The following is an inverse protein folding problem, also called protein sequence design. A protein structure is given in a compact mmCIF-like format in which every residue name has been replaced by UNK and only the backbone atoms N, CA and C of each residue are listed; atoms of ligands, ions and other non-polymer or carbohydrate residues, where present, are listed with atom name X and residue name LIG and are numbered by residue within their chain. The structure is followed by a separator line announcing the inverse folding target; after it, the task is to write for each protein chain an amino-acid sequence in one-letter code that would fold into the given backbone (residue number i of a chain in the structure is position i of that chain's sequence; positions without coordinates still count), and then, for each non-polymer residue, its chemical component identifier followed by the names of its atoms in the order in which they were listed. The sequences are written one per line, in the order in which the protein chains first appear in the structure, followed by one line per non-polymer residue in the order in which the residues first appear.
data_IF_103874627076
#
_entry.id   IF_103874627076
#
_cell.length_a   1.000
_cell.length_b   1.000
_cell.length_c   1.000
_cell.angle_alpha   90.00
_cell.angle_beta   90.00
_cell.angle_gamma   90.00
#
_symmetry.space_group_name_H-M   'P 1'
#
loop_
_entity.id
_entity.type
_entity.pdbx_description
1 polymer ?
#
# COMPACT_ATOMS: atom_id res chain seq x y z
N UNK A 1 2.16 39.18 53.20
CA UNK A 1 2.56 40.57 54.08
C UNK A 1 2.46 39.65 56.10
N UNK A 2 3.42 39.89 56.52
CA UNK A 2 3.18 39.67 57.85
C UNK A 2 3.71 40.37 58.72
N UNK A 3 2.63 41.25 60.37
CA UNK A 3 2.79 42.03 61.04
C UNK A 3 3.78 41.87 62.13
N UNK A 4 4.16 42.73 62.94
CA UNK A 4 4.75 42.85 64.15
C UNK A 4 4.23 41.96 65.14
N UNK A 5 3.08 41.80 65.57
CA UNK A 5 1.87 41.08 66.50
C UNK A 5 1.65 39.47 65.88
N UNK A 6 2.46 39.21 64.36
CA UNK A 6 2.64 38.05 64.19
C UNK A 6 1.23 37.13 63.32
N UNK A 7 0.50 38.76 62.86
CA UNK A 7 -0.30 38.20 62.02
C UNK A 7 -0.11 38.11 60.47
N UNK A 8 -0.21 37.36 59.82
CA UNK A 8 -0.03 37.00 58.19
C UNK A 8 -1.37 37.43 57.83
N UNK A 9 -1.34 38.13 56.60
CA UNK A 9 -2.47 38.25 55.64
C UNK A 9 -2.07 38.32 54.03
N UNK A 10 -2.98 37.82 53.31
CA UNK A 10 -2.77 37.44 51.44
C UNK A 10 -4.07 37.82 51.02
N UNK A 11 -2.96 38.40 49.95
CA UNK A 11 -4.41 39.71 49.56
C UNK A 11 -3.88 39.46 47.92
N UNK A 12 -5.01 39.58 47.22
CA UNK A 12 -5.05 39.57 45.45
C UNK A 12 -4.17 40.95 45.04
N UNK A 13 -2.93 40.23 44.28
CA UNK A 13 -2.48 41.93 43.80
C UNK A 13 -3.14 42.51 42.65
N UNK A 14 -4.27 42.07 41.76
CA UNK A 14 -5.00 42.54 40.91
C UNK A 14 -6.03 43.25 41.91
N UNK A 15 -6.79 43.20 42.50
CA UNK A 15 -7.87 43.99 43.35
C UNK A 15 -7.32 44.33 44.53
N UNK A 16 -6.03 43.94 45.44
CA UNK A 16 -5.88 44.33 46.74
C UNK A 16 -6.96 43.37 47.59
N UNK A 17 -7.79 42.77 47.61
CA UNK A 17 -8.94 42.18 48.15
C UNK A 17 -7.69 41.49 49.45
N UNK A 18 -8.41 41.40 50.38
CA UNK A 18 -7.63 40.56 51.18
C UNK A 18 -8.56 39.36 51.19
N UNK A 19 -7.64 38.12 50.82
CA UNK A 19 -8.10 36.83 51.16
C UNK A 19 -7.94 35.87 51.99
N UNK A 20 -6.69 36.10 52.73
CA UNK A 20 -6.79 35.20 54.42
C UNK A 20 -6.19 36.23 55.60
N UNK A 21 -6.49 36.31 56.23
CA UNK A 21 -5.89 36.77 57.69
C UNK A 21 -5.61 35.71 58.97
N UNK A 22 -4.61 35.77 59.53
CA UNK A 22 -4.42 34.56 60.89
C UNK A 22 -3.55 35.39 61.43
N UNK A 23 -3.35 34.75 62.73
CA UNK A 23 -2.17 34.89 63.56
C UNK A 23 -1.63 33.81 63.64
N UNK A 24 -0.32 33.87 62.89
CA UNK A 24 0.49 32.56 62.97
C UNK A 24 1.41 32.37 64.18
N UNK A 25 2.20 33.49 64.73
CA UNK A 25 2.95 33.25 66.23
C UNK A 25 2.12 34.47 67.14
N UNK A 26 2.35 33.63 68.48
CA UNK A 26 2.19 34.83 69.54
C UNK A 26 3.61 35.73 69.54
N UNK A 27 4.97 35.92 69.23
CA UNK A 27 5.87 36.44 68.92
C UNK A 27 6.20 37.21 67.56
N UNK A 28 6.81 38.30 68.03
CA UNK A 28 7.36 39.03 66.65
C UNK A 28 8.28 38.14 65.85
N UNK A 29 7.89 37.62 64.38
CA UNK A 29 8.81 37.48 63.19
C UNK A 29 9.17 38.33 62.58
N UNK A 30 11.18 38.31 63.31
CA UNK A 30 11.81 39.53 63.26
C UNK A 30 12.91 39.38 61.87
N UNK A 31 12.94 37.91 61.09
CA UNK A 31 13.36 38.49 59.98
C UNK A 31 12.62 37.11 59.10
N UNK A 32 12.69 37.42 57.68
CA UNK A 32 11.69 36.92 56.46
C UNK A 32 12.13 36.70 55.40
N UNK A 33 12.41 35.88 54.84
CA UNK A 33 12.75 35.59 53.40
C UNK A 33 11.91 35.20 52.04
N UNK A 34 12.24 34.87 51.05
CA UNK A 34 11.20 34.71 50.20
C UNK A 34 11.24 33.01 50.39
N UNK A 35 10.15 32.27 50.49
CA UNK A 35 10.47 30.46 50.00
C UNK A 35 10.36 29.69 49.07
N UNK A 36 11.58 30.00 47.97
CA UNK A 36 11.62 29.75 46.95
C UNK A 36 10.49 28.16 46.58
N UNK A 37 11.17 27.29 47.20
CA UNK A 37 10.94 26.08 46.84
C UNK A 37 8.94 25.68 47.01
N UNK A 38 8.17 26.77 47.41
CA UNK A 38 6.89 26.53 47.82
C UNK A 38 6.37 28.19 47.10
N UNK A 39 7.15 28.88 46.40
CA UNK A 39 6.61 29.88 46.41
C UNK A 39 6.30 31.24 47.44
N UNK A 40 6.52 30.47 48.75
CA UNK A 40 5.94 31.18 49.85
C UNK A 40 6.62 32.32 50.41
N UNK A 41 6.77 32.38 52.07
CA UNK A 41 7.46 33.26 52.77
C UNK A 41 7.81 31.97 54.08
N UNK A 42 9.74 32.33 54.24
CA UNK A 42 9.73 31.61 55.20
C UNK A 42 10.26 32.74 56.29
N UNK A 43 10.45 32.47 57.88
CA UNK A 43 10.36 33.38 58.64
C UNK A 43 10.72 33.00 60.01
N UNK A 44 11.55 33.97 61.12
CA UNK A 44 11.97 33.32 62.14
C UNK A 44 11.80 34.17 63.45
N UNK A 45 10.60 33.66 64.22
CA UNK A 45 10.55 34.70 65.33
C UNK A 45 11.36 34.38 66.71
N UNK A 46 10.80 35.15 67.42
CA UNK A 46 12.01 35.27 68.74
C UNK A 46 11.70 33.75 69.78
N UNK A 47 11.07 33.26 69.26
CA UNK A 47 10.99 31.89 70.09
C UNK A 47 12.08 30.67 69.79
N UNK A 48 12.89 30.96 68.72
CA UNK A 48 13.50 30.86 67.59
C UNK A 48 12.82 29.64 66.65
N UNK A 49 11.75 29.75 66.56
CA UNK A 49 10.84 28.77 65.51
C UNK A 49 10.84 29.08 64.26
N UNK A 50 11.18 28.62 63.03
CA UNK A 50 10.80 28.64 61.63
C UNK A 50 9.94 28.72 61.75
N UNK A 51 9.01 29.21 60.84
CA UNK A 51 7.85 29.38 59.95
C UNK A 51 8.03 29.47 58.61
N UNK A 52 6.78 28.57 58.02
CA UNK A 52 7.15 29.11 56.75
C UNK A 52 5.84 28.93 56.14
N UNK A 53 4.97 29.50 55.34
CA UNK A 53 3.50 29.73 55.03
C UNK A 53 3.50 29.83 53.34
N UNK A 54 2.70 29.25 52.39
CA UNK A 54 2.70 29.27 51.25
C UNK A 54 1.26 29.13 51.01
N UNK A 55 1.14 29.57 49.52
CA UNK A 55 -0.18 29.44 49.00
C UNK A 55 -0.87 27.43 49.01
N UNK A 56 -2.03 26.62 49.45
CA UNK A 56 -2.39 26.00 48.83
C UNK A 56 -3.45 25.74 47.76
N UNK A 57 -2.61 25.76 46.79
CA UNK A 57 -3.10 25.45 45.75
C UNK A 57 -4.51 24.83 45.45
N UNK A 58 -5.15 23.83 46.33
CA UNK A 58 -5.99 23.29 46.16
C UNK A 58 -7.34 23.51 46.59
N UNK A 59 -6.83 24.43 47.77
CA UNK A 59 -8.41 24.69 48.50
C UNK A 59 -8.21 26.18 48.52
N UNK A 60 -7.29 27.15 47.99
CA UNK A 60 -7.45 28.56 47.90
C UNK A 60 -8.72 28.56 47.04
N UNK A 61 -9.41 28.31 45.83
CA UNK A 61 -10.11 28.54 45.28
C UNK A 61 -11.17 28.10 45.58
N UNK A 62 -11.70 26.87 46.72
CA UNK A 62 -12.63 26.56 46.89
C UNK A 62 -13.15 27.30 48.53
N UNK A 63 -12.03 28.10 48.97
CA UNK A 63 -11.86 28.86 49.69
C UNK A 63 -12.47 30.16 49.78
N UNK A 64 -12.12 30.60 48.61
CA UNK A 64 -12.81 32.15 48.09
C UNK A 64 -14.11 31.55 47.40
N UNK A 65 -14.36 30.60 47.20
CA UNK A 65 -15.93 30.98 46.70
C UNK A 65 -16.85 30.17 47.61
N UNK A 66 -16.67 29.16 48.63
CA UNK A 66 -17.52 29.16 49.81
C UNK A 66 -16.83 30.14 50.99
N UNK A 67 -16.65 30.47 51.48
CA UNK A 67 -15.72 31.09 52.88
C UNK A 67 -16.07 32.35 52.64
N UNK A 68 -15.07 32.49 52.19
CA UNK A 68 -15.40 34.26 50.98
C UNK A 68 -16.20 34.81 50.09
N UNK A 69 -17.37 33.48 49.81
CA UNK A 69 -18.32 33.66 49.39
C UNK A 69 -18.52 35.25 47.86
N UNK A 70 -16.81 35.23 47.21
CA UNK A 70 -16.63 36.13 46.11
C UNK A 70 -16.23 34.96 44.99
N UNK A 71 -17.87 34.41 44.14
CA UNK A 71 -17.35 33.52 42.87
C UNK A 71 -16.56 34.05 41.67
N UNK A 72 -16.88 35.30 41.65
CA UNK A 72 -16.32 36.05 40.76
C UNK A 72 -14.89 36.03 40.79
N UNK A 73 -14.16 36.55 41.80
CA UNK A 73 -13.02 36.45 42.16
C UNK A 73 -12.55 35.57 42.29
N UNK A 74 -13.06 34.23 42.54
CA UNK A 74 -12.37 33.03 42.52
C UNK A 74 -11.96 32.63 41.15
N UNK A 75 -13.26 32.45 40.41
CA UNK A 75 -13.05 32.88 38.44
C UNK A 75 -11.71 32.99 37.76
N UNK A 76 -11.48 34.34 38.04
CA UNK A 76 -10.13 35.15 37.86
C UNK A 76 -9.21 34.36 38.92
N UNK A 77 -9.15 34.22 39.49
CA UNK A 77 -8.01 33.52 40.14
C UNK A 77 -7.58 32.54 39.60
N UNK A 78 -8.63 31.28 39.44
CA UNK A 78 -8.36 30.01 39.11
C UNK A 78 -7.75 30.24 37.33
N UNK A 79 -8.38 31.21 36.17
CA UNK A 79 -7.90 31.63 35.29
C UNK A 79 -6.76 31.90 35.22
N UNK A 80 -6.52 33.10 36.11
CA UNK A 80 -4.67 33.42 36.22
C UNK A 80 -4.09 32.95 36.12
N UNK A 81 -3.83 32.05 37.28
CA UNK A 81 -3.01 31.20 38.37
C UNK A 81 -3.23 29.79 37.60
N UNK A 82 -3.96 29.46 36.85
CA UNK A 82 -4.30 27.86 36.58
C UNK A 82 -4.70 27.05 37.63
N UNK A 83 -5.37 27.39 38.35
CA UNK A 83 -5.24 26.70 39.72
C UNK A 83 -7.09 25.53 39.46
N UNK A 84 -6.60 24.34 40.45
CA UNK A 84 -7.59 23.93 40.58
C UNK A 84 -8.77 23.76 41.27
N UNK A 85 -10.23 23.44 41.29
CA UNK A 85 -11.32 23.40 41.65
C UNK A 85 -12.12 24.80 41.28
N UNK A 86 -11.96 25.57 40.31
CA UNK A 86 -13.07 26.23 39.52
C UNK A 86 -14.00 25.69 38.85
N UNK A 87 -13.43 23.95 38.49
CA UNK A 87 -14.66 23.25 37.92
C UNK A 87 -16.35 23.58 37.59
N UNK A 88 -16.65 23.46 38.83
CA UNK A 88 -18.11 23.74 38.69
C UNK A 88 -18.46 25.06 38.63
N UNK A 89 -17.44 25.74 38.73
CA UNK A 89 -18.01 27.64 39.00
C UNK A 89 -18.28 27.70 37.51
N UNK A 90 -17.23 27.38 36.43
CA UNK A 90 -17.43 27.28 34.66
C UNK A 90 -18.68 26.65 34.61
N UNK A 91 -19.33 25.46 34.91
CA UNK A 91 -20.08 24.89 34.53
C UNK A 91 -21.42 25.75 35.32
N UNK A 92 -21.37 25.90 36.51
CA UNK A 92 -22.41 26.53 36.55
C UNK A 92 -22.50 27.95 35.83
N UNK A 93 -21.57 29.05 35.56
CA UNK A 93 -22.07 29.86 34.76
C UNK A 93 -21.91 29.89 33.40
N UNK A 94 -21.83 28.79 32.83
CA UNK A 94 -22.03 28.39 31.52
C UNK A 94 -23.65 27.92 31.15
N UNK A 95 -24.13 27.33 32.40
CA UNK A 95 -25.50 26.95 32.55
C UNK A 95 -26.44 28.25 32.37
N UNK A 96 -26.06 29.17 33.45
CA UNK A 96 -26.87 30.30 33.77
C UNK A 96 -27.01 31.55 32.59
N UNK A 97 -25.75 31.19 31.81
CA UNK A 97 -25.97 31.97 30.53
C UNK A 97 -26.64 31.37 29.59
N UNK A 98 -26.49 30.29 29.80
CA UNK A 98 -27.31 29.35 28.37
C UNK A 98 -28.33 28.96 28.38
N UNK A 99 -28.98 29.01 29.83
CA UNK A 99 -30.34 28.95 29.96
C UNK A 99 -31.19 30.70 29.85
N UNK A 100 -30.60 31.50 29.89
CA UNK A 100 -29.99 32.80 29.93
C UNK A 100 -30.84 33.19 28.17
N UNK A 101 -30.38 32.10 27.50
CA UNK A 101 -30.21 32.11 26.10
C UNK A 101 -29.21 33.18 25.31
N UNK A 102 -28.21 33.30 25.92
CA UNK A 102 -26.71 34.34 25.72
C UNK A 102 -25.87 33.33 25.29
N UNK A 103 -26.12 33.20 24.42
CA UNK A 103 -24.89 31.78 23.38
C UNK A 103 -23.74 32.19 22.76
N UNK A 104 -23.60 33.20 22.95
CA UNK A 104 -22.24 34.19 22.50
C UNK A 104 -21.75 33.95 23.62
N UNK A 105 -21.99 34.84 24.99
CA UNK A 105 -21.06 34.24 25.91
C UNK A 105 -20.87 32.91 26.88
N UNK A 106 -21.44 32.08 26.57
CA UNK A 106 -21.44 31.09 27.23
C UNK A 106 -20.55 30.16 26.47
N UNK A 107 -20.50 30.92 24.87
CA UNK A 107 -19.45 30.20 24.10
C UNK A 107 -18.06 30.51 24.29
N UNK A 108 -18.09 32.15 24.92
CA UNK A 108 -16.91 32.32 25.45
C UNK A 108 -16.32 31.70 26.71
N UNK A 109 -16.72 31.99 27.77
CA UNK A 109 -17.09 31.03 29.12
C UNK A 109 -16.61 29.43 28.88
N UNK A 110 -17.23 28.74 27.42
CA UNK A 110 -16.41 27.63 27.65
C UNK A 110 -15.12 27.33 26.97
N UNK A 111 -14.93 28.49 25.58
CA UNK A 111 -13.80 28.36 25.29
C UNK A 111 -12.46 28.59 26.19
N UNK A 112 -12.53 29.95 27.16
CA UNK A 112 -11.13 30.54 28.57
C UNK A 112 -11.55 29.32 29.49
N UNK A 113 -12.44 28.15 29.56
CA UNK A 113 -12.57 27.29 30.61
C UNK A 113 -10.94 26.87 30.81
N UNK A 114 -10.06 26.58 32.12
CA UNK A 114 -9.10 26.53 32.55
C UNK A 114 -9.10 24.90 31.57
N UNK A 115 -7.70 23.69 31.57
CA UNK A 115 -8.18 22.40 30.77
C UNK A 115 -9.03 22.19 29.74
N UNK A 116 -9.55 23.10 29.48
CA UNK A 116 -10.93 22.88 28.51
C UNK A 116 -11.96 22.04 29.15
N UNK A 117 -12.20 21.97 30.54
CA UNK A 117 -13.19 21.26 31.22
C UNK A 117 -14.77 21.72 30.72
N UNK A 118 -15.03 22.32 29.82
CA UNK A 118 -15.79 22.68 28.65
C UNK A 118 -16.04 22.72 27.29
N UNK A 119 -15.02 22.11 27.09
CA UNK A 119 -14.36 21.56 25.31
C UNK A 119 -15.18 20.20 25.47
N UNK A 120 -16.05 19.86 25.71
CA UNK A 120 -16.86 18.44 25.54
C UNK A 120 -17.52 18.17 24.69
N UNK A 121 -17.99 16.89 24.18
CA UNK A 121 -18.69 16.29 23.78
C UNK A 121 -20.28 16.92 23.70
N UNK A 122 -20.86 16.85 25.50
CA UNK A 122 -21.71 16.96 25.68
C UNK A 122 -21.69 18.60 25.97
N UNK A 123 -20.99 19.61 25.90
CA UNK A 123 -21.36 20.63 25.41
C UNK A 123 -22.09 20.92 23.91
N UNK A 124 -20.67 20.32 23.22
CA UNK A 124 -21.84 20.51 21.87
C UNK A 124 -22.66 20.02 21.16
N UNK A 125 -23.39 18.65 22.17
CA UNK A 125 -24.61 18.55 21.87
C UNK A 125 -25.85 19.58 22.51
N UNK A 126 -24.90 20.27 23.56
CA UNK A 126 -26.01 21.15 24.28
C UNK A 126 -26.20 22.48 22.88
N UNK A 127 -25.31 23.25 22.49
CA UNK A 127 -25.23 24.12 21.54
C UNK A 127 -25.89 23.70 20.20
N UNK A 128 -25.89 22.05 20.11
CA UNK A 128 -26.87 21.70 18.83
C UNK A 128 -28.62 21.29 18.53
N UNK A 129 -28.83 21.68 20.27
CA UNK A 129 -29.72 21.41 20.47
C UNK A 129 -30.92 22.50 20.97
N UNK A 130 -29.56 23.77 21.01
CA UNK A 130 -30.17 25.38 21.27
C UNK A 130 -31.48 25.61 20.37
N UNK A 131 -32.34 26.21 20.34
CA UNK A 131 -33.37 27.24 19.37
C UNK A 131 -32.81 27.90 18.58
N UNK A 132 -32.55 27.73 17.42
CA UNK A 132 -32.04 28.39 16.19
C UNK A 132 -33.07 29.71 16.08
N UNK A 133 -32.56 30.86 16.49
CA UNK A 133 -33.72 32.00 16.08
C UNK A 133 -33.38 32.13 14.22
N UNK A 134 -34.43 32.53 13.54
CA UNK A 134 -34.97 32.49 12.03
C UNK A 134 -34.00 34.33 11.80
N UNK A 135 -32.95 34.19 10.70
CA UNK A 135 -32.23 35.24 10.40
C UNK A 135 -30.85 35.43 11.09
N UNK A 136 -30.76 34.49 12.45
CA UNK A 136 -29.19 34.49 13.35
C UNK A 136 -28.36 33.20 12.93
N UNK A 137 -26.67 33.65 13.35
CA UNK A 137 -26.12 32.23 13.41
C UNK A 137 -26.55 31.21 14.00
N UNK A 138 -26.54 30.16 13.50
CA UNK A 138 -27.05 28.93 14.50
C UNK A 138 -25.69 29.02 15.66
N UNK A 139 -26.24 28.60 16.89
CA UNK A 139 -25.75 28.67 18.39
C UNK A 139 -24.42 28.15 18.20
N UNK A 140 -24.72 27.06 17.50
CA UNK A 140 -23.83 25.68 17.53
C UNK A 140 -22.31 26.24 16.48
N UNK A 141 -22.71 27.28 15.22
CA UNK A 141 -21.55 28.14 14.53
C UNK A 141 -20.79 28.90 15.42
N UNK A 142 -21.79 29.82 15.82
CA UNK A 142 -21.13 30.75 16.78
C UNK A 142 -19.88 29.85 17.69
N UNK A 143 -20.29 29.06 18.41
CA UNK A 143 -19.68 28.29 19.40
C UNK A 143 -17.91 28.24 18.75
N UNK A 144 -18.28 27.45 17.84
CA UNK A 144 -16.57 26.86 16.53
C UNK A 144 -15.93 28.42 16.36
N UNK A 145 -17.11 29.29 15.88
CA UNK A 145 -15.98 30.37 15.69
C UNK A 145 -15.48 30.96 16.36
N UNK A 146 -15.73 31.12 17.60
CA UNK A 146 -15.10 31.60 18.96
C UNK A 146 -14.04 31.00 19.43
N UNK A 147 -14.21 29.63 19.35
CA UNK A 147 -13.20 28.71 19.62
C UNK A 147 -11.96 28.55 18.61
N UNK A 148 -12.10 28.75 17.01
CA UNK A 148 -11.40 28.61 15.77
C UNK A 148 -10.42 30.09 16.10
N UNK A 149 -10.83 31.20 16.63
CA UNK A 149 -10.88 32.70 16.89
C UNK A 149 -9.42 32.08 18.44
N UNK A 150 -9.84 31.34 19.41
CA UNK A 150 -8.75 30.80 20.50
C UNK A 150 -7.90 30.14 20.33
N UNK A 151 -8.01 29.11 19.18
CA UNK A 151 -6.65 27.94 19.08
C UNK A 151 -7.25 26.95 18.19
N UNK A 152 -6.58 25.80 17.98
CA UNK A 152 -6.66 24.40 17.55
C UNK A 152 -8.11 23.72 18.40
N UNK A 153 -9.06 23.56 17.39
CA UNK A 153 -10.21 22.62 17.63
C UNK A 153 -9.54 20.85 18.35
N UNK A 154 -10.42 20.61 19.07
CA UNK A 154 -9.99 19.40 19.43
C UNK A 154 -10.49 18.17 18.53
N UNK A 155 -10.11 16.86 18.35
CA UNK A 155 -11.04 15.95 17.21
C UNK A 155 -12.44 15.60 17.25
N UNK A 156 -13.61 15.83 18.37
CA UNK A 156 -14.43 15.93 18.65
C UNK A 156 -15.12 17.29 17.64
N UNK A 157 -14.65 18.48 18.09
CA UNK A 157 -15.45 19.60 17.78
C UNK A 157 -14.98 19.82 16.32
N UNK A 158 -13.59 19.29 15.74
CA UNK A 158 -13.20 18.96 14.49
C UNK A 158 -13.64 18.23 13.32
N UNK A 159 -14.73 17.33 14.11
CA UNK A 159 -15.44 16.27 13.28
C UNK A 159 -16.78 16.76 13.42
N UNK A 160 -17.37 17.70 14.46
CA UNK A 160 -18.76 18.05 14.61
C UNK A 160 -18.97 19.77 13.58
N UNK A 161 -17.77 20.24 13.74
CA UNK A 161 -17.54 21.32 12.42
C UNK A 161 -17.68 21.08 11.24
N UNK A 162 -16.58 19.85 10.79
CA UNK A 162 -16.66 19.11 9.45
C UNK A 162 -17.75 18.92 8.87
N UNK A 163 -18.92 17.68 9.66
CA UNK A 163 -20.37 17.44 9.24
C UNK A 163 -21.45 18.54 8.58
N UNK A 164 -21.49 19.86 8.77
CA UNK A 164 -22.66 20.04 8.06
C UNK A 164 -21.76 21.28 7.11
N UNK A 165 -20.27 21.64 7.21
CA UNK A 165 -19.58 21.96 6.09
C UNK A 165 -19.86 21.31 4.87
N UNK A 166 -19.17 19.71 5.18
CA UNK A 166 -18.74 19.27 4.11
C UNK A 166 -20.67 18.66 3.42
N UNK A 167 -21.44 18.39 4.33
CA UNK A 167 -22.80 18.98 3.30
C UNK A 167 -23.57 19.56 2.84
N UNK A 168 -23.02 21.13 3.51
CA UNK A 168 -22.90 22.02 2.64
C UNK A 168 -22.49 22.38 0.90
N UNK A 169 -21.23 21.25 0.81
CA UNK A 169 -20.09 21.18 -0.17
C UNK A 169 -19.43 22.37 -0.02
N UNK A 170 -19.05 23.02 1.30
CA UNK A 170 -18.20 24.31 1.13
C UNK A 170 -16.89 23.72 1.93
N UNK A 171 -15.93 22.56 0.60
CA UNK A 171 -14.91 22.41 1.16
C UNK A 171 -13.57 23.18 1.47
N UNK A 172 -14.13 24.31 0.91
CA UNK A 172 -12.59 25.59 0.52
C UNK A 172 -12.42 26.02 1.79
N UNK A 173 -13.79 25.89 2.76
CA UNK A 173 -13.53 26.03 4.26
C UNK A 173 -12.42 25.40 4.78
N UNK A 174 -12.60 23.98 4.78
CA UNK A 174 -12.27 22.71 4.89
C UNK A 174 -10.59 22.75 4.92
N UNK A 175 -10.09 23.35 3.19
CA UNK A 175 -8.47 23.39 3.47
C UNK A 175 -8.40 24.95 3.77
N UNK A 176 -8.48 25.72 4.40
CA UNK A 176 -7.93 26.92 5.07
C UNK A 176 -8.00 26.60 6.15
N UNK A 177 -8.85 25.93 6.96
CA UNK A 177 -8.69 25.40 8.59
C UNK A 177 -7.57 24.48 8.31
N UNK A 178 -6.93 23.50 7.94
CA UNK A 178 -6.08 22.46 7.55
C UNK A 178 -5.12 23.21 7.08
N UNK A 179 -4.50 24.52 6.53
CA UNK A 179 -3.69 25.27 5.91
C UNK A 179 -3.18 26.36 7.31
N UNK A 180 -4.28 26.34 8.39
CA UNK A 180 -3.90 27.24 9.50
C UNK A 180 -3.68 26.27 10.41
N UNK A 181 -3.68 24.72 10.89
CA UNK A 181 -3.57 24.06 11.70
C UNK A 181 -4.50 24.51 12.47
N UNK A 182 -5.69 25.27 12.16
CA UNK A 182 -7.01 25.18 13.31
C UNK A 182 -7.56 23.84 13.68
N UNK A 183 -7.56 22.76 12.76
CA UNK A 183 -8.32 21.49 13.24
C UNK A 183 -7.25 20.20 13.83
N UNK A 184 -7.69 19.65 14.57
CA UNK A 184 -7.06 18.81 15.41
C UNK A 184 -7.32 16.96 14.31
N UNK A 185 -6.60 16.53 13.44
CA UNK A 185 -6.92 15.81 12.28
C UNK A 185 -6.83 14.41 13.02
N UNK A 186 -7.96 13.72 12.82
CA UNK A 186 -8.00 12.00 12.95
C UNK A 186 -8.95 11.38 11.81
N UNK A 187 -8.62 9.91 12.02
CA UNK A 187 -8.53 9.09 11.45
C UNK A 187 -10.45 8.94 10.76
N UNK A 188 -11.31 9.00 11.55
CA UNK A 188 -12.83 9.48 12.10
C UNK A 188 -12.95 11.03 10.61
N UNK A 189 -11.69 12.00 11.07
CA UNK A 189 -12.27 13.20 9.76
C UNK A 189 -12.06 12.43 8.58
N UNK A 190 -10.49 11.96 8.67
CA UNK A 190 -10.30 11.62 6.91
C UNK A 190 -11.05 10.85 6.36
N UNK A 191 -11.71 9.69 6.98
CA UNK A 191 -12.96 8.94 6.50
C UNK A 191 -13.91 9.81 5.85
N UNK A 192 -14.53 10.55 7.05
CA UNK A 192 -15.95 11.55 6.24
C UNK A 192 -15.34 12.56 5.35
N UNK A 193 -14.41 13.29 5.12
CA UNK A 193 -13.76 13.64 4.06
C UNK A 193 -13.42 12.91 2.72
N UNK A 194 -12.95 12.13 2.82
CA UNK A 194 -13.05 10.94 2.16
C UNK A 194 -14.24 10.91 1.16
N UNK A 195 -15.39 10.47 1.30
CA UNK A 195 -16.55 10.45 1.09
C UNK A 195 -17.08 11.85 -0.27
N UNK A 196 -16.16 12.89 -0.39
CA UNK A 196 -16.23 14.10 -1.01
C UNK A 196 -15.16 14.47 -1.96
N UNK A 197 -14.04 14.22 -1.26
CA UNK A 197 -12.51 14.74 -1.50
C UNK A 197 -11.82 13.85 -1.41
N UNK A 198 -11.05 12.63 -2.11
CA UNK A 198 -10.18 11.76 -1.71
C UNK A 198 -8.41 12.26 -1.70
N UNK A 199 -8.24 13.47 -2.30
CA UNK A 199 -6.87 14.09 -2.17
C UNK A 199 -7.51 15.30 -0.70
N UNK A 200 -8.34 15.78 -0.53
CA UNK A 200 -8.53 16.48 0.78
C UNK A 200 -7.90 15.72 1.94
N UNK A 201 -8.86 14.58 1.54
CA UNK A 201 -8.52 13.13 3.19
C UNK A 201 -7.28 12.73 2.93
N UNK A 202 -6.42 12.87 1.92
CA UNK A 202 -5.20 12.31 2.00
C UNK A 202 -4.68 13.13 2.74
N UNK A 203 -4.52 14.92 3.19
CA UNK A 203 -4.11 16.27 3.50
C UNK A 203 -4.59 15.70 4.97
N UNK A 204 -5.78 15.25 5.25
CA UNK A 204 -6.12 14.75 6.68
C UNK A 204 -5.42 13.61 7.52
N UNK A 205 -5.50 12.42 6.47
CA UNK A 205 -4.61 11.54 7.17
C UNK A 205 -3.22 11.52 7.72
N UNK A 206 -2.73 12.28 6.77
CA UNK A 206 -1.14 12.79 6.97
C UNK A 206 -1.10 13.47 8.61
N UNK A 207 -1.42 14.33 8.98
CA UNK A 207 -1.68 15.34 9.98
C UNK A 207 -1.96 14.14 11.07
N UNK A 208 -2.89 13.42 10.87
CA UNK A 208 -3.71 12.31 11.61
C UNK A 208 -2.78 11.56 12.13
N UNK A 209 -1.77 11.16 11.18
CA UNK A 209 -0.24 10.24 11.63
C UNK A 209 -0.90 8.60 11.47
N UNK A 210 -1.80 8.76 10.43
CA UNK A 210 -2.50 7.28 10.39
C UNK A 210 -1.89 6.92 9.00
N UNK A 211 -0.54 5.52 9.30
CA UNK A 211 -0.07 5.64 8.32
C UNK A 211 -1.24 4.66 6.84
N UNK A 212 -1.65 3.93 7.48
CA UNK A 212 -2.32 2.57 6.83
C UNK A 212 -3.28 3.36 6.36
N UNK A 213 -4.19 4.15 6.10
CA UNK A 213 -4.90 4.84 5.58
C UNK A 213 -4.05 6.24 4.54
N UNK A 214 -3.50 7.04 4.78
CA UNK A 214 -2.48 7.71 4.09
C UNK A 214 -1.98 6.51 2.83
N UNK A 215 -1.16 5.70 3.16
CA UNK A 215 -0.95 4.99 2.25
C UNK A 215 -1.92 3.91 1.14
N UNK A 216 -3.16 3.74 2.10
CA UNK A 216 -4.37 3.07 1.23
C UNK A 216 -5.32 4.23 0.39
N UNK A 217 -4.69 5.81 0.25
CA UNK A 217 -5.44 6.63 -0.57
C UNK A 217 -4.24 7.17 -1.43
N UNK A 218 -3.09 6.68 -1.16
CA UNK A 218 -2.13 6.82 -2.54
C UNK A 218 -2.30 5.87 -3.21
N UNK A 219 -2.55 4.38 -2.88
CA UNK A 219 -2.42 3.27 -3.76
C UNK A 219 -3.92 3.77 -4.95
N UNK A 220 -5.66 3.84 -3.98
CA UNK A 220 -6.25 4.91 -4.87
C UNK A 220 -6.26 5.95 -5.94
N UNK A 221 -5.54 6.76 -5.39
CA UNK A 221 -5.11 7.70 -6.50
C UNK A 221 -3.64 6.99 -7.24
N UNK A 222 -3.34 6.51 -7.69
CA UNK A 222 -2.67 5.57 -8.32
C UNK A 222 -0.74 6.25 -7.81
N UNK A 223 -0.90 6.78 -6.87
CA UNK A 223 0.65 7.46 -6.50
C UNK A 223 1.63 6.69 -5.97
N UNK A 224 2.13 5.12 -6.25
CA UNK A 224 2.50 4.37 -5.76
C UNK A 224 4.30 4.89 -5.21
N UNK A 225 4.78 5.45 -6.08
CA UNK A 225 6.06 5.94 -5.72
C UNK A 225 6.05 6.93 -3.95
N UNK A 226 4.73 7.58 -4.06
CA UNK A 226 5.09 7.97 -2.94
C UNK A 226 4.30 6.94 -1.58
N UNK A 227 3.70 5.74 -1.67
CA UNK A 227 3.84 4.71 -1.18
C UNK A 227 4.85 4.48 -0.14
N UNK A 228 6.20 3.78 -0.84
CA UNK A 228 7.43 3.73 -0.74
C UNK A 228 7.81 4.46 0.07
N UNK A 229 8.04 5.80 -0.42
CA UNK A 229 8.88 6.87 0.20
C UNK A 229 8.12 7.45 1.19
N UNK A 230 6.98 6.99 2.00
CA UNK A 230 6.38 7.95 2.88
C UNK A 230 6.72 6.87 3.81
N UNK A 231 6.04 5.14 3.66
CA UNK A 231 6.53 3.92 4.39
C UNK A 231 8.26 3.81 5.22
N UNK A 232 8.97 4.49 4.20
CA UNK A 232 10.34 4.38 4.41
C UNK A 232 10.31 5.67 5.77
N UNK A 233 10.03 6.84 5.46
CA UNK A 233 9.97 8.14 6.54
C UNK A 233 9.21 8.08 8.03
N UNK A 234 8.03 7.71 7.52
CA UNK A 234 7.28 7.15 8.67
C UNK A 234 7.94 6.20 9.39
N UNK A 235 8.99 5.25 8.91
CA UNK A 235 9.44 3.73 9.84
C UNK A 235 7.94 2.53 9.88
N UNK A 236 6.96 2.80 8.73
CA UNK A 236 6.06 1.66 8.64
C UNK A 236 6.08 0.82 7.58
N UNK A 237 5.94 0.07 7.97
CA UNK A 237 5.95 -2.10 6.51
C UNK A 237 4.37 -2.21 6.81
N UNK A 238 3.94 -1.58 5.45
CA UNK A 238 2.66 -1.83 5.28
C UNK A 238 2.26 -3.25 4.38
N UNK A 239 1.22 -4.15 4.67
CA UNK A 239 1.38 -5.68 4.27
C UNK A 239 1.09 -4.90 2.55
N UNK A 240 2.47 -5.32 1.77
CA UNK A 240 2.71 -4.80 0.41
C UNK A 240 1.09 -5.69 -0.64
N UNK A 241 1.76 -7.19 -0.12
CA UNK A 241 0.27 -8.06 -1.02
C UNK A 241 -0.78 -7.51 -1.00
N UNK A 242 -1.63 -7.47 0.67
CA UNK A 242 -3.00 -6.86 0.37
C UNK A 242 -3.20 -5.27 -0.18
N UNK A 243 -2.06 -4.64 -0.40
CA UNK A 243 -2.09 -3.77 -0.91
C UNK A 243 -2.29 -3.86 -2.62
N UNK A 244 -1.56 -4.62 -3.31
CA UNK A 244 -1.53 -4.95 -4.31
C UNK A 244 -2.71 -5.90 -4.69
N UNK A 245 -3.05 -6.84 -3.90
CA UNK A 245 -4.60 -7.42 -4.51
C UNK A 245 -5.72 -6.25 -4.62
N UNK A 246 -5.58 -5.20 -3.55
CA UNK A 246 -6.77 -4.32 -3.68
C UNK A 246 -6.46 -3.31 -4.45
N UNK A 247 -5.20 -2.58 -5.43
CA UNK A 247 -5.48 -2.33 -6.51
C UNK A 247 -5.27 -3.16 -7.69
N UNK A 248 -5.11 -4.55 -7.72
CA UNK A 248 -5.18 -5.30 -8.96
C UNK A 248 -6.98 -5.52 -9.39
N UNK A 249 -7.59 -5.32 -8.40
CA UNK A 249 -9.13 -5.64 -8.54
C UNK A 249 -9.90 -4.26 -8.88
N UNK A 250 -8.99 -2.83 -8.94
CA UNK A 250 -9.61 -2.13 -9.13
C UNK A 250 -9.01 -1.50 -10.44
N UNK A 251 -7.74 -1.59 -10.81
CA UNK A 251 -7.12 -1.15 -12.01
C UNK A 251 -6.08 -2.25 -11.96
N UNK A 252 -5.92 -3.25 -12.83
CA UNK A 252 -5.28 -4.61 -13.23
C UNK A 252 -3.94 -3.74 -13.70
N UNK A 253 -3.95 -2.80 -14.66
CA UNK A 253 -2.37 -1.56 -15.50
C UNK A 253 -1.88 -1.50 -14.19
N UNK A 254 -2.57 -0.89 -13.77
CA UNK A 254 -1.69 0.21 -12.43
C UNK A 254 -1.32 -0.88 -11.44
N UNK A 255 -2.15 -1.89 -11.12
CA UNK A 255 -1.37 -3.00 -10.55
C UNK A 255 0.05 -3.64 -10.71
N UNK A 256 0.06 -3.93 -12.01
CA UNK A 256 1.66 -4.07 -12.63
C UNK A 256 2.77 -3.06 -12.62
N UNK A 257 2.28 -1.79 -12.34
CA UNK A 257 3.31 -0.47 -12.69
C UNK A 257 3.47 -1.06 -10.49
N UNK A 258 2.69 -1.04 -10.13
CA UNK A 258 2.79 -1.17 -8.56
C UNK A 258 3.36 -2.77 -7.85
N UNK A 259 3.21 -3.63 -8.78
CA UNK A 259 4.02 -5.11 -8.43
C UNK A 259 5.92 -4.44 -9.12
N UNK A 260 6.07 -3.73 -10.26
CA UNK A 260 7.16 -3.67 -11.00
C UNK A 260 8.16 -2.66 -9.54
N UNK A 261 7.48 -1.61 -8.78
CA UNK A 261 8.26 -0.77 -8.28
C UNK A 261 8.82 -1.78 -6.56
N UNK A 262 7.87 -2.67 -6.56
CA UNK A 262 7.77 -3.57 -5.30
C UNK A 262 9.40 -4.56 -5.63
N UNK A 263 9.33 -4.99 -6.67
CA UNK A 263 10.81 -5.94 -7.03
C UNK A 263 11.86 -5.03 -6.77
N UNK A 264 11.83 -3.77 -8.02
CA UNK A 264 13.08 -2.54 -8.11
C UNK A 264 13.67 -2.11 -7.10
N UNK A 265 13.29 -1.78 -5.86
CA UNK A 265 13.93 -1.88 -4.98
C UNK A 265 15.40 -2.58 -4.80
N UNK A 266 16.11 -2.48 -3.68
CA UNK A 266 17.54 -2.87 -3.71
C UNK A 266 17.03 -3.85 -2.95
N UNK A 267 16.47 -4.02 -1.84
CA UNK A 267 16.09 -4.80 -1.30
C UNK A 267 14.18 -5.40 -1.30
N UNK A 268 14.00 -6.50 -2.09
CA UNK A 268 12.64 -6.17 -2.73
C UNK A 268 11.87 -6.36 -1.60
N UNK A 269 10.39 -5.48 -1.82
CA UNK A 269 9.47 -5.22 -0.45
C UNK A 269 8.55 -6.48 -0.35
N UNK A 270 8.01 -7.51 -1.21
CA UNK A 270 7.67 -8.46 -1.70
C UNK A 270 7.86 -9.49 -2.22
N UNK A 271 7.68 -10.89 -2.06
CA UNK A 271 8.16 -11.95 -2.55
C UNK A 271 7.67 -11.91 -4.06
N UNK A 272 8.48 -12.22 -4.86
CA UNK A 272 8.33 -12.48 -6.23
C UNK A 272 7.23 -13.43 -6.32
N UNK A 273 6.87 -14.48 -6.24
CA UNK A 273 6.00 -15.63 -5.71
C UNK A 273 4.91 -15.29 -5.32
N UNK A 274 4.68 -14.85 -4.24
CA UNK A 274 3.38 -14.39 -3.82
C UNK A 274 2.65 -12.82 -4.33
N UNK A 275 3.75 -12.20 -5.28
CA UNK A 275 3.28 -11.02 -6.34
C UNK A 275 2.65 -11.98 -7.72
N UNK A 276 3.20 -12.70 -8.20
CA UNK A 276 2.52 -13.79 -9.00
C UNK A 276 1.12 -14.41 -8.42
N UNK A 277 1.00 -14.89 -7.42
CA UNK A 277 -0.32 -15.33 -6.65
C UNK A 277 -1.13 -14.85 -6.98
N UNK A 278 -0.90 -13.27 -6.47
CA UNK A 278 -2.01 -12.45 -6.32
C UNK A 278 -2.51 -11.77 -7.74
N UNK A 279 -1.52 -11.68 -9.11
CA UNK A 279 -2.16 -12.27 -10.22
C UNK A 279 -2.94 -13.16 -11.05
N UNK A 280 -2.68 -14.27 -10.26
CA UNK A 280 -3.09 -15.47 -10.87
C UNK A 280 -4.62 -15.98 -10.18
N UNK A 281 -4.84 -15.37 -8.62
CA UNK A 281 -5.80 -15.17 -8.49
C UNK A 281 -6.71 -14.27 -8.72
N UNK A 282 -6.19 -13.78 -9.30
CA UNK A 282 -7.92 -12.77 -9.99
C UNK A 282 -7.43 -13.29 -11.50
N UNK A 283 -6.90 -13.87 -12.14
CA UNK A 283 -7.05 -14.57 -13.54
C UNK A 283 -6.40 -13.75 -14.46
N UNK A 284 -5.48 -12.62 -14.08
CA UNK A 284 -4.73 -11.37 -15.17
C UNK A 284 -3.45 -12.24 -15.40
N UNK A 285 -3.51 -12.70 -16.61
CA UNK A 285 -2.65 -13.45 -16.94
C UNK A 285 -1.49 -12.98 -17.65
N UNK A 286 -2.53 -12.19 -18.52
CA UNK A 286 -1.63 -11.18 -19.26
C UNK A 286 -1.05 -9.63 -18.88
N UNK A 287 -1.27 -9.57 -17.87
CA UNK A 287 -0.94 -8.49 -16.90
C UNK A 287 0.49 -9.07 -16.02
N UNK A 288 -0.01 -10.65 -15.35
CA UNK A 288 0.93 -11.11 -14.70
C UNK A 288 2.47 -11.72 -15.79
N UNK A 289 1.70 -11.83 -17.29
CA UNK A 289 3.19 -12.14 -18.36
C UNK A 289 3.83 -10.55 -18.69
N UNK A 290 3.27 -9.65 -18.32
CA UNK A 290 3.72 -8.46 -18.50
C UNK A 290 4.92 -7.73 -17.28
N UNK A 291 4.35 -8.37 -15.99
CA UNK A 291 5.28 -7.78 -15.13
C UNK A 291 6.50 -9.05 -15.26
N UNK A 292 6.41 -10.17 -15.28
CA UNK A 292 7.34 -11.00 -15.16
C UNK A 292 8.24 -11.10 -15.93
N UNK A 293 7.44 -10.41 -17.45
CA UNK A 293 8.97 -10.39 -18.64
C UNK A 293 9.86 -9.52 -18.27
N UNK A 294 9.25 -8.08 -17.73
CA UNK A 294 10.02 -7.40 -16.78
C UNK A 294 11.34 -7.31 -15.79
N UNK A 295 10.85 -8.13 -15.08
CA UNK A 295 11.28 -8.63 -13.52
C UNK A 295 12.07 -9.89 -13.83
N UNK A 296 11.76 -10.73 -14.93
CA UNK A 296 12.80 -11.68 -15.28
C UNK A 296 14.19 -11.11 -16.65
N UNK A 297 14.36 -10.07 -16.98
CA UNK A 297 14.90 -9.64 -18.08
C UNK A 297 16.27 -10.03 -17.74
N UNK A 298 16.87 -10.55 -16.81
CA UNK A 298 18.27 -10.53 -16.79
C UNK A 298 18.07 -11.98 -16.83
N UNK A 299 17.32 -12.98 -16.95
CA UNK A 299 17.44 -13.96 -17.09
C UNK A 299 18.00 -15.20 -16.25
N UNK A 300 18.38 -15.14 -14.91
CA UNK A 300 19.24 -15.58 -13.73
C UNK A 300 18.93 -17.13 -13.45
N UNK A 301 19.54 -17.51 -13.62
CA UNK A 301 19.33 -19.47 -13.53
C UNK A 301 18.18 -19.59 -11.82
N UNK A 302 18.88 -18.73 -11.19
CA UNK A 302 17.66 -18.83 -9.47
C UNK A 302 16.04 -18.58 -10.09
N UNK A 303 15.79 -17.76 -10.59
CA UNK A 303 14.61 -17.50 -11.34
C UNK A 303 14.01 -18.79 -12.29
N UNK A 304 14.82 -19.62 -12.56
CA UNK A 304 14.43 -20.88 -13.73
C UNK A 304 13.05 -21.38 -13.17
N UNK A 305 12.24 -21.57 -12.29
CA UNK A 305 11.37 -22.05 -11.84
C UNK A 305 9.77 -20.57 -12.48
N UNK A 306 10.36 -19.73 -11.82
CA UNK A 306 9.65 -18.62 -12.19
C UNK A 306 9.51 -18.53 -13.85
N UNK A 307 10.44 -18.92 -14.81
CA UNK A 307 10.83 -19.23 -16.17
C UNK A 307 9.91 -19.90 -16.31
N UNK A 308 9.80 -20.95 -16.20
CA UNK A 308 8.79 -22.17 -16.09
C UNK A 308 7.26 -21.94 -16.02
N UNK A 309 6.82 -21.20 -14.86
CA UNK A 309 5.56 -20.63 -14.36
C UNK A 309 5.12 -19.56 -15.54
N UNK A 310 6.12 -18.63 -15.57
CA UNK A 310 5.67 -17.76 -17.41
C UNK A 310 4.91 -18.34 -18.01
N UNK A 311 5.77 -19.41 -18.83
CA UNK A 311 5.24 -20.83 -19.92
C UNK A 311 4.80 -20.98 -19.69
N UNK A 312 4.36 -21.94 -18.53
CA UNK A 312 3.42 -22.53 -18.50
C UNK A 312 2.06 -21.92 -18.94
N UNK A 313 1.65 -21.34 -17.43
CA UNK A 313 0.49 -20.00 -17.59
C UNK A 313 0.09 -19.37 -19.22
N UNK A 314 0.61 -19.03 -19.68
CA UNK A 314 0.80 -18.90 -21.31
C UNK A 314 0.44 -19.75 -21.96
N UNK A 315 0.99 -21.05 -22.18
CA UNK A 315 0.79 -22.00 -22.46
C UNK A 315 -1.00 -22.52 -22.45
N UNK A 316 -1.15 -22.26 -21.33
CA UNK A 316 -2.25 -22.77 -20.61
C UNK A 316 -3.40 -21.73 -21.22
N UNK A 317 -3.24 -20.50 -21.39
CA UNK A 317 -4.64 -19.50 -21.16
C UNK A 317 -4.25 -18.79 -23.02
N UNK A 318 -3.36 -18.52 -23.32
CA UNK A 318 -2.81 -17.70 -24.54
C UNK A 318 -1.40 -18.33 -25.58
N UNK A 319 -1.62 -19.52 -26.14
CA UNK A 319 -0.42 -20.33 -26.20
C UNK A 319 0.47 -19.57 -27.60
N UNK A 320 -0.27 -18.65 -28.60
CA UNK A 320 0.79 -17.88 -29.16
C UNK A 320 1.72 -16.77 -28.22
N UNK A 321 1.44 -16.32 -27.25
CA UNK A 321 2.18 -15.24 -26.51
C UNK A 321 3.43 -16.29 -25.89
N UNK A 322 3.19 -17.44 -25.84
CA UNK A 322 4.21 -18.38 -24.92
C UNK A 322 5.01 -18.96 -26.23
N UNK A 323 4.86 -19.08 -27.61
CA UNK A 323 5.37 -19.19 -28.98
C UNK A 323 6.49 -17.85 -29.30
N UNK A 324 5.88 -16.54 -28.90
CA UNK A 324 6.55 -15.03 -29.29
C UNK A 324 7.75 -15.88 -27.78
N UNK A 325 7.42 -15.95 -26.85
CA UNK A 325 8.24 -15.69 -25.50
C UNK A 325 9.27 -16.52 -26.11
N UNK A 326 9.10 -17.73 -26.51
CA UNK A 326 10.29 -19.29 -27.47
C UNK A 326 10.84 -18.84 -27.99
N UNK A 327 10.47 -17.71 -29.20
CA UNK A 327 10.99 -17.88 -30.55
C UNK A 327 11.65 -16.83 -30.44
N UNK A 328 11.72 -15.56 -29.41
CA UNK A 328 12.58 -14.36 -29.16
C UNK A 328 13.74 -15.10 -28.07
N UNK A 329 13.55 -16.22 -27.40
CA UNK A 329 14.52 -16.25 -26.05
C UNK A 329 14.87 -15.91 -25.32
N UNK A 330 14.04 -15.61 -24.73
CA UNK A 330 14.00 -14.41 -23.71
C UNK A 330 14.67 -15.12 -22.46
N UNK A 331 13.94 -16.44 -22.24
CA UNK A 331 14.80 -17.11 -21.22
C UNK A 331 15.05 -18.48 -21.48
N UNK A 332 16.17 -19.26 -20.79
CA UNK A 332 17.17 -20.25 -20.71
C UNK A 332 17.02 -20.97 -19.59
N UNK A 333 16.64 -20.97 -18.36
CA UNK A 333 16.84 -21.81 -17.43
C UNK A 333 15.41 -22.49 -16.74
N UNK A 334 14.50 -22.42 -17.75
CA UNK A 334 13.27 -23.63 -17.46
C UNK A 334 13.42 -24.64 -17.45
N UNK A 335 12.04 -25.48 -16.93
CA UNK A 335 12.27 -26.78 -17.17
C UNK A 335 11.42 -27.15 -18.56
N UNK A 336 12.98 -27.63 -19.26
CA UNK A 336 12.27 -27.86 -21.09
C UNK A 336 11.47 -29.13 -21.21
N UNK A 337 11.38 -30.16 -20.12
CA UNK A 337 10.67 -31.51 -20.58
C UNK A 337 9.16 -30.76 -20.19
N UNK A 338 9.03 -30.23 -19.21
CA UNK A 338 7.71 -29.83 -18.76
C UNK A 338 7.10 -29.02 -19.36
N UNK A 339 8.20 -27.82 -20.33
CA UNK A 339 7.74 -26.97 -21.06
C UNK A 339 7.29 -27.81 -23.07
N UNK A 340 7.83 -28.50 -23.12
CA UNK A 340 7.69 -29.38 -24.18
C UNK A 340 6.53 -30.09 -24.55
N UNK A 341 6.32 -30.37 -22.86
CA UNK A 341 4.96 -31.85 -22.64
C UNK A 341 3.47 -30.54 -22.70
N UNK A 342 3.65 -29.39 -22.47
CA UNK A 342 2.74 -28.27 -22.19
C UNK A 342 2.49 -27.67 -24.31
N UNK A 343 3.65 -27.63 -24.59
CA UNK A 343 3.90 -27.16 -26.51
C UNK A 343 2.83 -28.19 -26.99
N UNK A 344 3.20 -29.22 -27.07
CA UNK A 344 2.45 -30.68 -27.69
C UNK A 344 1.04 -30.34 -27.59
N UNK A 345 0.43 -30.09 -25.93
CA UNK A 345 -1.02 -30.03 -25.51
C UNK A 345 -1.57 -28.81 -26.11
N UNK A 346 -0.62 -27.78 -26.33
CA UNK A 346 -1.42 -26.65 -26.65
C UNK A 346 -1.11 -26.17 -28.38
N UNK A 347 -0.54 -27.37 -29.15
CA UNK A 347 -0.61 -27.58 -30.84
C UNK A 347 0.71 -27.32 -31.41
N UNK A 348 1.64 -26.40 -30.27
CA UNK A 348 2.62 -25.99 -30.58
C UNK A 348 3.85 -26.77 -31.03
N UNK A 349 3.85 -28.15 -31.75
CA UNK A 349 4.55 -28.72 -31.82
C UNK A 349 5.52 -28.64 -32.54
N UNK A 350 6.15 -27.81 -33.34
CA UNK A 350 7.58 -27.10 -33.43
C UNK A 350 8.23 -26.61 -32.71
N UNK A 351 7.67 -26.12 -31.18
CA UNK A 351 8.19 -25.90 -30.26
C UNK A 351 8.23 -27.01 -29.72
N UNK A 352 7.18 -27.72 -29.19
CA UNK A 352 7.68 -28.88 -28.72
C UNK A 352 9.41 -29.91 -28.85
N UNK A 353 9.10 -29.93 -30.15
CA UNK A 353 10.07 -30.91 -30.73
C UNK A 353 11.36 -30.23 -30.58
N UNK A 354 11.52 -29.16 -30.61
CA UNK A 354 12.92 -28.20 -30.35
C UNK A 354 13.19 -28.08 -28.68
N UNK A 355 12.00 -28.86 -28.14
CA UNK A 355 12.59 -29.12 -26.14
C UNK A 355 12.45 -30.80 -25.81
N UNK A 356 11.98 -31.46 -26.96
CA UNK A 356 12.35 -32.85 -26.43
C UNK A 356 13.74 -33.26 -26.90
N UNK A 357 14.21 -33.92 -25.65
CA UNK A 357 15.54 -34.90 -25.68
C UNK A 357 15.52 -36.12 -25.77
N UNK A 358 13.93 -37.05 -25.25
CA UNK A 358 13.64 -38.39 -25.81
C UNK A 358 13.52 -38.48 -27.21
N UNK A 359 14.10 -39.72 -27.62
CA UNK A 359 13.57 -40.30 -29.04
C UNK A 359 12.41 -40.60 -29.25
N UNK A 360 11.85 -41.34 -28.23
CA UNK A 360 10.39 -41.52 -28.23
C UNK A 360 9.33 -40.35 -28.28
N UNK A 361 9.34 -39.42 -27.46
CA UNK A 361 8.72 -38.36 -27.78
C UNK A 361 8.84 -37.48 -29.02
N UNK A 362 10.30 -37.28 -29.50
CA UNK A 362 10.43 -36.85 -30.82
C UNK A 362 9.70 -37.57 -31.99
N UNK A 363 9.56 -39.57 -32.10
CA UNK A 363 9.07 -40.06 -32.86
C UNK A 363 7.22 -39.55 -32.83
N UNK A 364 7.43 -39.71 -31.48
CA UNK A 364 5.66 -39.19 -31.19
C UNK A 364 5.15 -37.99 -31.79
N UNK A 365 6.22 -37.06 -31.49
CA UNK A 365 5.35 -35.98 -32.39
C UNK A 365 5.71 -35.39 -33.86
N UNK A 366 6.90 -36.32 -34.73
CA UNK A 366 7.66 -35.70 -35.53
C UNK A 366 6.42 -35.94 -36.71
N UNK A 367 5.94 -37.05 -36.53
CA UNK A 367 4.77 -38.22 -37.42
C UNK A 367 3.60 -37.13 -38.03
N UNK A 368 3.32 -36.01 -37.22
CA UNK A 368 2.36 -35.13 -37.30
C UNK A 368 2.63 -33.91 -38.35
N UNK A 369 3.20 -34.11 -39.35
CA UNK A 369 4.08 -33.44 -40.50
C UNK A 369 3.18 -32.49 -41.05
N UNK A 370 1.57 -32.74 -41.28
CA UNK A 370 0.84 -31.81 -41.51
C UNK A 370 0.43 -30.60 -40.58
N UNK A 371 1.04 -30.54 -39.44
CA UNK A 371 1.11 -29.39 -38.93
C UNK A 371 2.31 -28.22 -38.21
N UNK A 372 3.02 -29.34 -39.18
CA UNK A 372 4.70 -28.63 -39.36
C UNK A 372 4.90 -28.05 -40.34
N UNK A 373 5.47 -27.06 -40.21
CA UNK A 373 6.48 -26.37 -41.53
C UNK A 373 7.17 -27.29 -41.88
N UNK A 374 6.97 -27.06 -43.65
CA UNK A 374 8.21 -27.99 -44.36
C UNK A 374 9.45 -28.03 -43.92
N UNK A 375 9.87 -26.97 -44.54
CA UNK A 375 11.29 -25.68 -44.27
C UNK A 375 11.54 -25.92 -42.96
N UNK A 376 11.08 -25.81 -42.05
CA UNK A 376 11.01 -25.79 -40.49
C UNK A 376 11.80 -27.51 -40.46
N UNK A 377 10.80 -28.03 -40.87
CA UNK A 377 10.95 -29.48 -40.04
C UNK A 377 12.25 -30.08 -40.93
N UNK A 378 12.43 -30.31 -41.71
CA UNK A 378 13.53 -30.14 -42.75
C UNK A 378 15.28 -29.54 -42.00
N UNK A 379 15.12 -28.19 -42.25
CA UNK A 379 15.97 -27.95 -41.07
C UNK A 379 16.63 -28.31 -39.35
N UNK A 380 15.30 -28.92 -39.10
CA UNK A 380 15.12 -29.49 -37.52
C UNK A 380 16.05 -30.96 -37.53
N UNK A 381 16.01 -31.55 -38.81
CA UNK A 381 16.54 -32.89 -38.70
C UNK A 381 18.24 -32.23 -39.19
N UNK A 382 18.64 -31.42 -39.06
CA UNK A 382 20.44 -31.20 -38.82
C UNK A 382 20.84 -30.89 -37.68
N UNK A 383 19.45 -30.91 -36.27
CA UNK A 383 19.98 -30.94 -35.25
C UNK A 383 20.19 -32.39 -34.36
N UNK A 384 19.42 -33.19 -35.48
CA UNK A 384 19.55 -34.83 -34.61
C UNK A 384 20.55 -35.54 -34.82
N UNK A 385 20.86 -36.35 -34.37
CA UNK A 385 22.27 -37.12 -34.24
C UNK A 385 21.52 -38.33 -35.89
N UNK A 386 22.63 -38.91 -36.82
CA UNK A 386 22.39 -40.02 -37.58
C UNK A 386 21.16 -41.27 -37.41
N UNK A 387 21.95 -41.22 -35.65
CA UNK A 387 20.61 -42.78 -36.17
C UNK A 387 19.35 -41.80 -34.90
N UNK A 388 19.42 -41.38 -34.28
CA UNK A 388 17.53 -40.64 -34.62
C UNK A 388 16.93 -40.06 -35.51
N UNK A 389 17.47 -39.27 -36.39
CA UNK A 389 17.34 -39.05 -37.91
C UNK A 389 16.91 -40.08 -38.53
N UNK A 390 17.60 -41.43 -38.56
CA UNK A 390 16.76 -42.78 -39.43
C UNK A 390 15.94 -43.30 -38.78
N UNK A 391 15.89 -42.85 -37.23
CA UNK A 391 14.91 -43.80 -36.21
C UNK A 391 13.41 -42.75 -36.35
N UNK A 392 13.40 -41.22 -36.80
CA UNK A 392 12.20 -40.53 -37.03
C UNK A 392 11.66 -40.99 -38.58
N UNK A 393 12.99 -40.94 -39.57
CA UNK A 393 12.33 -41.78 -41.00
C UNK A 393 11.53 -42.27 -41.02
N UNK A 394 11.50 -43.47 -40.36
CA UNK A 394 11.22 -44.42 -40.20
C UNK A 394 9.75 -44.44 -39.36
N UNK A 395 10.30 -43.89 -38.09
CA UNK A 395 8.51 -43.40 -37.64
C UNK A 395 7.84 -42.65 -38.56
N UNK A 396 8.09 -41.72 -39.02
CA UNK A 396 7.17 -40.78 -40.39
C UNK A 396 6.22 -41.94 -41.61
N UNK A 397 7.20 -42.42 -42.00
CA UNK A 397 7.06 -43.35 -42.94
C UNK A 397 5.43 -44.26 -42.41
N UNK A 398 6.05 -45.06 -41.26
CA UNK A 398 5.35 -45.87 -40.70
C UNK A 398 3.98 -45.45 -40.15
N UNK A 399 3.70 -44.15 -39.97
CA UNK A 399 2.49 -43.20 -39.43
C UNK A 399 1.98 -43.46 -40.84
N UNK A 400 2.56 -42.51 -42.05
CA UNK A 400 1.67 -42.21 -43.12
C UNK A 400 2.76 -41.88 -44.41
N UNK A 401 2.76 -42.84 -45.04
CA UNK A 401 3.25 -43.09 -46.54
C UNK A 401 3.13 -41.54 -47.10
N UNK A 402 1.98 -42.00 -47.77
CA UNK A 402 1.87 -40.76 -48.66
C UNK A 402 1.59 -39.06 -48.18
N UNK A 403 1.56 -38.89 -47.12
CA UNK A 403 1.57 -38.11 -46.59
C UNK A 403 2.69 -37.39 -46.72
N UNK A 404 3.85 -38.05 -45.78
CA UNK A 404 5.12 -37.90 -45.19
C UNK A 404 6.00 -38.10 -46.25
N UNK A 405 5.47 -38.87 -47.39
CA UNK A 405 6.99 -38.99 -48.48
C UNK A 405 7.81 -37.76 -48.90
N UNK A 406 6.41 -36.34 -49.21
CA UNK A 406 7.43 -35.66 -49.90
C UNK A 406 8.31 -34.87 -48.92
N UNK A 407 8.29 -34.64 -47.59
CA UNK A 407 9.31 -34.40 -46.45
C UNK A 407 10.00 -34.87 -46.10
N UNK A 408 10.03 -36.20 -46.03
CA UNK A 408 11.00 -37.53 -45.97
C UNK A 408 12.43 -37.70 -47.26
N UNK A 409 11.41 -37.22 -48.65
CA UNK A 409 12.48 -37.63 -49.63
C UNK A 409 13.46 -35.98 -49.48
N UNK A 410 12.71 -34.87 -49.38
CA UNK A 410 13.05 -33.49 -49.05
C UNK A 410 14.37 -33.89 -47.81
N UNK A 411 13.74 -34.27 -46.51
CA UNK A 411 15.40 -34.76 -45.78
C UNK A 411 16.21 -35.68 -46.37
N UNK A 412 16.10 -36.36 -46.85
CA UNK A 412 16.83 -37.34 -47.33
C UNK A 412 17.90 -36.85 -48.29
N UNK A 413 16.87 -36.02 -49.49
CA UNK A 413 17.90 -35.49 -50.13
C UNK A 413 18.81 -34.32 -49.74
N UNK A 414 18.80 -33.65 -48.57
CA UNK A 414 19.43 -32.63 -48.12
C UNK A 414 20.61 -33.36 -47.02
N UNK A 415 20.53 -34.23 -46.23
CA UNK A 415 21.03 -34.75 -45.52
C UNK A 415 21.92 -36.05 -45.80
N UNK A 416 21.44 -36.66 -47.28
CA UNK A 416 22.12 -37.68 -47.52
C UNK A 416 23.86 -38.00 -47.48
N UNK A 417 24.58 -36.70 -47.70
CA UNK A 417 25.94 -37.35 -47.22
C UNK A 417 26.41 -37.84 -45.40
N UNK A 418 25.40 -37.28 -44.72
CA UNK A 418 25.32 -37.26 -43.26
C UNK A 418 24.55 -39.15 -43.36
N UNK A 419 23.39 -38.54 -43.68
CA UNK A 419 22.63 -40.28 -43.34
C UNK A 419 23.13 -41.30 -44.11
N UNK A 420 24.09 -40.99 -45.19
CA UNK A 420 24.60 -42.31 -46.53
C UNK A 420 23.28 -42.70 -47.31
N UNK A 421 23.53 -42.81 -48.75
CA UNK A 421 23.00 -43.27 -49.54
C UNK A 421 22.27 -44.54 -49.70
N UNK A 422 23.16 -45.59 -48.44
CA UNK A 422 22.88 -46.82 -48.74
C UNK A 422 21.72 -47.24 -47.60
N UNK A 423 21.92 -46.43 -46.48
CA UNK A 423 20.80 -46.48 -44.94
C UNK A 423 19.25 -45.72 -45.86
N UNK A 424 19.40 -44.52 -46.96
CA UNK A 424 18.49 -44.19 -47.04
C UNK A 424 17.49 -45.49 -48.55
N UNK A 425 18.20 -45.79 -49.01
CA UNK A 425 18.11 -46.75 -50.13
C UNK A 425 17.58 -47.86 -49.02
N UNK A 426 17.86 -48.38 -48.22
CA UNK A 426 17.38 -49.65 -47.00
C UNK A 426 16.46 -49.11 -46.60
N UNK A 427 15.95 -47.89 -46.22
CA UNK A 427 15.23 -47.32 -45.92
C UNK A 427 13.83 -47.56 -46.52
N UNK A 428 13.48 -46.64 -47.61
CA UNK A 428 12.92 -46.52 -48.46
C UNK A 428 12.25 -48.06 -49.65
N UNK A 429 13.40 -48.79 -49.09
CA UNK A 429 12.97 -50.56 -49.88
C UNK A 429 12.27 -51.10 -48.91
N UNK A 430 12.36 -50.99 -47.56
CA UNK A 430 12.17 -51.27 -46.50
C UNK A 430 10.76 -51.09 -46.80
N UNK A 431 10.25 -49.93 -46.30
CA UNK A 431 8.60 -49.14 -46.38
C UNK A 431 8.03 -49.53 -47.77
N UNK A 432 8.70 -50.41 -48.85
CA UNK A 432 8.03 -50.34 -50.36
C UNK A 432 7.91 -49.42 -50.98
N UNK A 433 8.51 -48.03 -50.87
CA UNK A 433 8.37 -46.80 -51.13
C UNK A 433 8.94 -46.28 -52.68
N UNK A 434 8.93 -47.00 -53.58
CA UNK A 434 9.92 -46.87 -55.09
C UNK A 434 9.28 -45.51 -55.92
N UNK A 435 8.46 -44.95 -55.04
CA UNK A 435 8.62 -43.61 -55.77
C UNK A 435 9.10 -42.53 -54.72
N UNK A 436 9.15 -43.16 -53.96
CA UNK A 436 10.06 -41.65 -53.13
C UNK A 436 11.28 -42.12 -53.43
N UNK A 437 11.61 -43.37 -53.27
CA UNK A 437 13.59 -43.41 -53.66
C UNK A 437 13.80 -43.42 -55.32
N UNK A 438 12.33 -43.00 -55.93
CA UNK A 438 12.75 -42.97 -57.82
C UNK A 438 13.26 -41.11 -57.19
N UNK A 439 12.76 -40.38 -56.26
CA UNK A 439 12.54 -38.98 -56.39
C UNK A 439 13.92 -38.76 -55.59
N UNK A 440 13.97 -39.29 -54.31
CA UNK A 440 15.26 -39.17 -54.20
C UNK A 440 16.52 -39.62 -54.61
N UNK A 441 16.52 -40.56 -55.48
CA UNK A 441 17.47 -41.03 -56.21
C UNK A 441 17.94 -39.80 -57.34
N UNK A 442 17.18 -39.79 -57.98
CA UNK A 442 16.52 -38.63 -59.48
C UNK A 442 16.89 -37.43 -58.92
N UNK A 443 17.17 -36.87 -57.51
CA UNK A 443 17.33 -35.69 -57.15
C UNK A 443 19.02 -35.50 -56.46
N UNK A 444 19.85 -37.08 -56.24
CA UNK A 444 21.25 -37.30 -55.93
C UNK A 444 22.15 -38.01 -57.51
N UNK A 445 21.34 -38.41 -58.10
CA UNK A 445 22.41 -39.40 -59.11
C UNK A 445 22.88 -38.46 -60.10
N UNK A 446 22.94 -37.21 -59.99
CA UNK A 446 23.76 -35.92 -61.19
C UNK A 446 25.23 -36.13 -60.37
N UNK A 447 24.88 -36.32 -58.82
CA UNK A 447 26.14 -35.37 -58.18
C UNK A 447 26.94 -37.13 -57.60
N UNK A 448 25.87 -38.03 -57.50
CA UNK A 448 26.47 -39.18 -57.06
C UNK A 448 27.47 -40.10 -57.93
N UNK A 449 28.54 -40.56 -56.80
CA UNK A 449 29.72 -41.60 -57.70
C UNK A 449 29.69 -42.72 -57.28
N UNK A 450 28.37 -42.97 -56.66
CA UNK A 450 27.95 -44.25 -55.89
C UNK A 450 27.37 -45.36 -56.77
N UNK A 451 28.12 -46.23 -57.25
CA UNK A 451 27.62 -47.32 -58.29
C UNK A 451 25.90 -47.80 -58.17
N UNK A 452 25.65 -48.02 -56.67
CA UNK A 452 24.22 -48.52 -55.80
C UNK A 452 23.46 -47.61 -56.50
N UNK A 453 23.75 -46.00 -56.08
CA UNK A 453 22.55 -45.03 -56.69
C UNK A 453 22.23 -44.85 -57.95
N UNK A 454 23.47 -44.98 -58.72
CA UNK A 454 23.11 -45.08 -60.35
C UNK A 454 22.22 -46.61 -60.49
N UNK A 455 22.71 -48.05 -60.10
CA UNK A 455 22.14 -48.98 -60.62
C UNK A 455 20.58 -48.62 -59.77
N UNK A 456 20.85 -48.67 -58.71
CA UNK A 456 19.22 -48.34 -58.23
C UNK A 456 18.22 -47.09 -58.76
N UNK A 457 18.63 -46.31 -59.59
CA UNK A 457 17.58 -45.34 -59.95
C UNK A 457 17.19 -45.78 -61.63
N UNK A 458 18.22 -46.71 -62.23
CA UNK A 458 17.97 -47.20 -63.46
C UNK A 458 16.70 -48.10 -63.41
N UNK A 459 17.03 -49.29 -62.18
CA UNK A 459 15.94 -50.53 -61.83
C UNK A 459 14.66 -49.76 -61.50
#
# INVERSE_FOLDING_TARGET
MITKYGYIYLYDCETAICLFMNRISSETIFVTAEYQMTGGIIGVNRKGQVLSVSIDETNLVPYVTNTMQNPDLALKLAVRCNLPGAEDLFVRKFNTLFGQGSYQEAAKVAATAPRGILRTPATIQRFQQAPVMPNTTSPLLQYFGILLDQGQLNKYESLELCRPVLQQNRKNLLEKWLKEDKLECSEELGDLVKQVDANLALSVFLRANVPHKVIQCFAETGNFQKIVLYAKKVGYTPDYIFLLRQVLRINPEQGVQFAQMLVQEEEALADLNQIVDCFMELSLVQQCTAFLLEALKHDRPQEGPLQTRVLEMNLMSAPQVADAILSNQMFHHYDRAHIAQLCEKAGLLQRALEHYTDLYDIKRAVVHTHLLNPEWLVNYFGSLSVDDSLECLKAMLTSNIRQNLQVVVQIATKYHEQLTSQALIDLFEQFKSYEGLFYFLGSIVNFSQDPEVHFKYIQ
#
